data_IF_033806620976
#
_entry.id   IF_033806620976
#
_cell.length_a   1.000
_cell.length_b   1.000
_cell.length_c   1.000
_cell.angle_alpha   90.00
_cell.angle_beta   90.00
_cell.angle_gamma   90.00
#
_symmetry.space_group_name_H-M   'P 1'
#
loop_
_entity.id
_entity.type
_entity.pdbx_description
1 polymer ?
#
# COMPACT_ATOMS: atom_id res chain seq x y z
N UNK A 1 3.31 -8.91 39.10
CA UNK A 1 4.63 -9.19 38.67
C UNK A 1 4.62 -7.92 37.58
N UNK A 2 6.09 -7.74 37.87
CA UNK A 2 6.85 -6.17 36.90
C UNK A 2 7.27 -6.81 35.61
N UNK A 3 6.32 -6.63 34.51
CA UNK A 3 7.10 -6.26 33.32
C UNK A 3 7.91 -7.57 32.24
N UNK A 4 6.45 -7.93 31.69
CA UNK A 4 7.11 -8.55 30.50
C UNK A 4 7.73 -8.54 29.40
N UNK A 5 8.63 -8.47 28.51
CA UNK A 5 9.94 -8.66 28.40
C UNK A 5 8.36 -7.45 26.60
N UNK A 6 8.87 -6.53 26.01
CA UNK A 6 8.01 -6.27 24.79
C UNK A 6 8.44 -7.11 23.87
N UNK A 7 7.51 -7.91 22.49
CA UNK A 7 7.55 -8.45 21.84
C UNK A 7 8.58 -7.47 20.77
N UNK A 8 9.42 -8.71 20.23
CA UNK A 8 10.26 -8.25 19.01
C UNK A 8 9.76 -7.53 18.10
N UNK A 9 10.08 -6.33 16.97
CA UNK A 9 9.73 -5.73 16.59
C UNK A 9 9.02 -6.68 15.15
N UNK A 10 8.01 -5.96 14.82
CA UNK A 10 7.60 -7.35 13.34
C UNK A 10 8.42 -7.06 12.73
N UNK A 11 8.78 -8.59 12.08
CA UNK A 11 9.97 -9.01 10.86
C UNK A 11 9.46 -9.25 9.73
N UNK A 12 8.42 -9.34 9.08
CA UNK A 12 8.19 -9.45 7.85
C UNK A 12 6.83 -7.74 7.47
N UNK A 13 7.86 -7.42 5.83
CA UNK A 13 7.04 -6.07 5.03
C UNK A 13 5.68 -7.00 4.05
N UNK A 14 4.66 -5.74 4.28
CA UNK A 14 3.64 -6.44 3.20
C UNK A 14 3.95 -5.06 2.38
N UNK A 15 3.87 -4.93 0.80
CA UNK A 15 4.40 -3.83 -0.07
C UNK A 15 2.78 -3.91 -0.71
N UNK A 16 2.13 -2.79 -0.49
CA UNK A 16 0.76 -2.51 -1.21
C UNK A 16 0.86 -1.42 -2.77
N UNK A 17 0.73 -2.30 -3.88
CA UNK A 17 0.85 -1.64 -5.35
C UNK A 17 -0.24 -1.01 -5.39
N UNK A 18 -0.35 0.15 -5.57
CA UNK A 18 -1.80 0.71 -6.41
C UNK A 18 -1.61 1.62 -7.85
N UNK A 19 -2.42 1.27 -8.25
CA UNK A 19 -2.49 2.32 -9.64
C UNK A 19 -3.49 3.75 -9.98
N UNK A 20 -3.20 4.89 -9.77
CA UNK A 20 -4.18 5.98 -10.19
C UNK A 20 -5.40 5.21 -11.26
N UNK A 21 -6.45 5.17 -11.02
CA UNK A 21 -7.97 5.03 -11.63
C UNK A 21 -7.89 6.65 -12.38
N UNK A 22 -7.77 6.06 -13.92
CA UNK A 22 -8.37 7.29 -14.30
C UNK A 22 -9.67 7.78 -14.29
N UNK A 23 -10.19 8.70 -14.19
CA UNK A 23 -11.73 8.92 -14.62
C UNK A 23 -11.65 9.44 -15.93
N UNK A 24 -13.39 8.85 -16.35
CA UNK A 24 -13.67 8.63 -17.54
C UNK A 24 -13.02 9.97 -18.21
N UNK A 25 -13.11 9.72 -19.16
CA UNK A 25 -13.84 10.95 -20.28
C UNK A 25 -12.64 12.40 -20.12
N UNK A 26 -11.26 12.21 -20.17
CA UNK A 26 -10.31 13.40 -20.48
C UNK A 26 -9.61 12.88 -20.05
N UNK A 27 -8.25 13.22 -21.35
CA UNK A 27 -6.97 12.64 -21.31
C UNK A 27 -5.60 13.13 -19.96
N UNK A 28 -6.62 14.07 -19.41
CA UNK A 28 -5.52 14.88 -18.02
C UNK A 28 -6.04 15.01 -16.75
N UNK A 29 -6.97 14.05 -16.24
CA UNK A 29 -7.41 13.88 -15.50
C UNK A 29 -6.70 12.52 -14.43
N UNK A 30 -5.53 12.77 -14.17
CA UNK A 30 -4.93 11.66 -13.25
C UNK A 30 -4.85 12.30 -11.84
N UNK A 31 -6.19 11.58 -10.86
CA UNK A 31 -6.03 11.84 -9.78
C UNK A 31 -5.12 11.18 -9.33
N UNK A 32 -3.95 12.03 -8.38
CA UNK A 32 -2.77 11.56 -8.14
C UNK A 32 -3.22 10.50 -6.72
N UNK A 33 -3.05 9.65 -6.49
CA UNK A 33 -2.90 8.65 -5.72
C UNK A 33 -2.08 9.49 -4.19
N UNK A 34 -2.39 9.96 -3.36
CA UNK A 34 -2.17 9.71 -2.15
C UNK A 34 -1.55 8.62 -1.15
N UNK A 35 -0.22 8.35 -1.38
CA UNK A 35 0.33 7.37 -0.93
C UNK A 35 0.42 7.63 0.88
N UNK A 36 0.41 8.43 1.24
CA UNK A 36 0.35 8.58 2.37
C UNK A 36 -1.24 7.77 2.84
N UNK A 37 -2.48 8.69 2.10
CA UNK A 37 -3.35 8.00 2.80
C UNK A 37 -3.55 6.57 2.65
N UNK A 38 -2.89 5.91 0.97
CA UNK A 38 -3.19 4.81 0.91
C UNK A 38 -2.04 3.82 2.32
N UNK A 39 -1.72 4.38 2.64
CA UNK A 39 -0.77 3.72 4.21
C UNK A 39 -1.15 3.63 5.43
N UNK A 40 -2.04 4.92 5.67
CA UNK A 40 -2.78 5.24 7.34
C UNK A 40 -3.63 3.67 6.92
N UNK A 41 -4.54 3.67 5.79
CA UNK A 41 -5.71 2.57 5.62
C UNK A 41 -4.53 1.08 5.66
N UNK A 42 -3.81 1.13 5.10
CA UNK A 42 -2.92 -0.22 4.90
C UNK A 42 -2.67 -0.62 6.21
N UNK A 43 -2.14 0.46 7.51
CA UNK A 43 -1.42 0.12 8.27
C UNK A 43 -2.97 -0.50 9.77
N UNK A 44 -3.73 0.11 9.21
CA UNK A 44 -5.15 -0.42 10.03
C UNK A 44 -5.14 -1.26 9.94
N UNK A 45 -5.25 -2.32 8.93
CA UNK A 45 -5.66 -3.46 8.24
C UNK A 45 -4.30 -4.52 8.44
N UNK A 46 -3.02 -3.71 8.64
CA UNK A 46 -1.87 -4.69 8.96
C UNK A 46 -2.08 -5.61 10.20
N UNK A 47 -1.88 -6.45 10.34
CA UNK A 47 -0.88 -8.18 10.96
C UNK A 47 -0.14 -7.09 11.71
N UNK A 48 -0.26 -7.14 13.33
CA UNK A 48 0.61 -6.43 14.04
C UNK A 48 2.29 -7.08 14.15
N UNK A 49 2.38 -8.29 13.49
CA UNK A 49 3.65 -8.99 13.21
C UNK A 49 4.53 -8.22 11.68
N UNK A 50 3.68 -7.43 11.03
CA UNK A 50 3.99 -6.96 9.89
C UNK A 50 4.20 -5.37 10.07
N UNK A 51 4.78 -4.89 8.62
CA UNK A 51 5.01 -3.37 8.26
C UNK A 51 4.41 -3.45 7.17
N UNK A 52 3.75 -2.32 6.92
CA UNK A 52 3.27 -2.04 5.22
C UNK A 52 3.90 -0.59 4.69
N UNK A 53 4.69 -0.85 3.39
CA UNK A 53 4.99 -0.16 2.52
C UNK A 53 4.05 0.00 1.54
N UNK A 54 3.93 1.41 1.05
CA UNK A 54 3.20 1.47 -0.70
C UNK A 54 4.57 1.80 -1.68
N UNK A 55 3.79 1.59 -2.93
CA UNK A 55 4.60 1.63 -3.23
C UNK A 55 3.47 2.30 -5.00
N UNK A 56 3.35 3.49 -5.48
CA UNK A 56 2.40 3.93 -6.62
C UNK A 56 3.13 3.79 -8.12
N UNK A 57 2.48 2.84 -8.66
CA UNK A 57 3.07 2.47 -9.98
C UNK A 57 2.09 3.47 -11.39
N UNK A 58 2.87 3.53 -12.29
CA UNK A 58 2.27 4.19 -13.49
C UNK A 58 0.74 3.48 -13.90
N UNK A 59 0.72 2.30 -14.10
CA UNK A 59 -0.33 1.63 -14.24
C UNK A 59 -0.36 0.00 -14.43
N UNK A 60 -1.61 -0.64 -14.63
CA UNK A 60 -1.33 -1.84 -14.70
C UNK A 60 -0.31 -2.50 -15.64
N UNK A 61 -0.02 -3.77 -15.52
CA UNK A 61 0.68 -4.25 -16.09
C UNK A 61 0.72 -4.57 -17.88
N UNK A 62 1.27 -4.22 -18.84
CA UNK A 62 0.48 -4.80 -20.43
C UNK A 62 -0.08 -6.36 -19.94
N UNK A 63 -1.51 -6.54 -20.45
CA UNK A 63 -2.05 -7.84 -20.56
C UNK A 63 -1.03 -8.10 -21.55
N UNK A 64 0.14 -9.21 -21.66
CA UNK A 64 0.80 -9.76 -22.52
C UNK A 64 -0.38 -11.48 -22.72
N UNK A 65 -1.29 -11.29 -23.68
CA UNK A 65 -1.82 -12.11 -24.16
C UNK A 65 -1.44 -13.00 -24.73
N UNK A 66 -1.62 -14.94 -24.06
CA UNK A 66 -1.71 -15.86 -25.31
C UNK A 66 -2.50 -15.93 -26.03
#
# INVERSE_FOLDING_TARGET
EPGAALPPPPTGEVLVRVWPVRAGDGADAVDAVDAHRVLEVATAACPVHLTCRVEVLPGPPEETGD
#
